data_IF_723243949786
#
_entry.id   IF_723243949786
#
_cell.length_a   1.000
_cell.length_b   1.000
_cell.length_c   1.000
_cell.angle_alpha   90.00
_cell.angle_beta   90.00
_cell.angle_gamma   90.00
#
_symmetry.space_group_name_H-M   'P 1'
#
loop_
_entity.id
_entity.type
_entity.pdbx_description
1 polymer ?
#
# COMPACT_ATOMS: atom_id res chain seq x y z
N UNK A 1 14.42 2.73 -3.36
CA UNK A 1 15.16 2.96 -2.30
C UNK A 1 16.10 3.68 -1.71
N UNK A 2 16.80 3.87 -2.60
CA UNK A 2 17.81 5.14 -2.59
C UNK A 2 17.36 6.84 -2.38
N UNK A 3 16.44 6.80 -3.26
CA UNK A 3 15.79 8.57 -3.14
C UNK A 3 14.06 8.15 -3.10
N UNK A 4 13.90 6.97 -2.14
CA UNK A 4 11.99 7.03 -1.74
C UNK A 4 12.22 5.98 -0.64
N UNK A 5 11.76 6.44 0.52
CA UNK A 5 11.10 5.28 1.43
C UNK A 5 9.81 5.25 1.70
N UNK A 6 9.04 4.18 1.17
CA UNK A 6 7.83 4.00 1.16
C UNK A 6 7.33 3.28 2.61
N UNK A 7 6.42 4.01 3.12
CA UNK A 7 5.48 3.62 4.07
C UNK A 7 4.16 3.45 3.61
N UNK A 8 3.68 1.94 3.41
CA UNK A 8 2.66 1.35 3.48
C UNK A 8 1.49 0.81 4.31
N UNK A 9 0.38 1.48 4.24
CA UNK A 9 -0.46 1.15 5.77
C UNK A 9 -1.53 0.66 5.10
N UNK A 10 -1.87 -0.59 4.81
CA UNK A 10 -3.14 -1.23 4.17
C UNK A 10 -4.32 -1.89 5.48
N UNK A 11 -4.93 -0.58 5.64
CA UNK A 11 -6.21 -0.64 6.49
C UNK A 11 -7.27 0.57 5.89
N UNK A 12 -6.94 1.19 5.49
CA UNK A 12 -7.97 2.38 4.90
C UNK A 12 -9.15 2.93 5.78
N UNK A 13 -10.24 2.47 5.79
CA UNK A 13 -11.46 2.92 6.67
C UNK A 13 -11.72 2.06 6.92
N UNK A 14 -10.94 0.73 7.30
CA UNK A 14 -11.92 -0.34 8.20
C UNK A 14 -11.78 -0.21 9.53
N UNK A 15 -12.30 -0.97 10.26
CA UNK A 15 -12.84 -0.68 11.81
C UNK A 15 -12.15 -2.36 12.54
N UNK A 16 -11.67 -1.57 13.64
CA UNK A 16 -11.44 -2.22 14.44
C UNK A 16 -11.75 -2.48 15.84
N UNK A 17 -12.23 -3.58 16.46
CA UNK A 17 -12.73 -4.12 17.92
C UNK A 17 -12.01 -4.95 18.33
N UNK A 18 -11.67 -5.00 19.59
CA UNK A 18 -11.17 -6.15 20.51
C UNK A 18 -12.57 -6.85 21.13
N UNK A 19 -12.87 -8.15 20.71
CA UNK A 19 -13.93 -8.35 21.74
C UNK A 19 -13.24 -9.91 22.54
N UNK A 20 -13.86 -9.75 23.77
CA UNK A 20 -12.93 -10.63 24.52
C UNK A 20 -10.94 -11.12 24.16
N UNK A 21 -10.39 -10.32 23.74
CA UNK A 21 -8.93 -10.44 23.67
C UNK A 21 -8.67 -11.02 21.97
N UNK A 22 -10.21 -10.93 21.28
CA UNK A 22 -9.86 -11.13 20.02
C UNK A 22 -10.20 -10.19 18.92
N UNK A 23 -9.05 -9.26 18.14
CA UNK A 23 -9.64 -8.63 17.45
C UNK A 23 -10.67 -9.12 15.97
N UNK A 24 -11.38 -8.60 16.16
CA UNK A 24 -12.17 -8.18 14.74
C UNK A 24 -12.42 -7.22 13.87
N UNK A 25 -11.93 -6.98 12.24
CA UNK A 25 -11.76 -6.74 11.32
C UNK A 25 -13.47 -6.14 10.79
N UNK A 26 -13.74 -5.05 10.41
CA UNK A 26 -15.08 -4.43 9.71
C UNK A 26 -14.68 -3.89 8.59
N UNK A 27 -14.70 -4.04 7.30
CA UNK A 27 -13.77 -3.12 5.98
C UNK A 27 -15.50 -3.04 5.26
N UNK A 28 -15.55 -1.81 4.91
CA UNK A 28 -16.10 -1.04 3.79
C UNK A 28 -16.95 -1.77 3.02
N UNK A 29 -16.06 -2.89 2.21
CA UNK A 29 -16.64 -3.72 1.24
C UNK A 29 -16.41 -4.87 1.41
N UNK A 30 -16.89 -5.27 3.06
CA UNK A 30 -16.78 -6.69 3.37
C UNK A 30 -15.92 -7.71 3.77
N UNK A 31 -15.95 -8.48 4.50
CA UNK A 31 -14.16 -9.81 4.67
C UNK A 31 -13.73 -10.01 3.33
N UNK A 32 -13.98 -9.42 2.37
CA UNK A 32 -12.81 -10.03 1.66
C UNK A 32 -11.69 -8.77 1.34
N UNK A 33 -12.49 -7.56 1.20
CA UNK A 33 -11.28 -6.21 1.84
C UNK A 33 -10.68 -6.72 2.94
N UNK A 34 -11.06 -7.08 4.10
CA UNK A 34 -10.04 -7.06 5.31
C UNK A 34 -9.48 -8.68 4.79
N UNK A 35 -10.16 -9.47 3.96
CA UNK A 35 -8.52 -10.52 3.92
C UNK A 35 -7.73 -10.12 2.91
N UNK A 36 -7.86 -8.90 2.15
CA UNK A 36 -6.86 -8.33 1.17
C UNK A 36 -6.20 -7.63 1.87
N UNK A 37 -6.23 -6.74 3.11
CA UNK A 37 -5.57 -5.89 3.62
C UNK A 37 -4.50 -7.05 4.28
N UNK A 38 -5.11 -7.83 5.20
CA UNK A 38 -3.98 -8.85 5.92
C UNK A 38 -3.08 -9.76 4.39
N UNK A 39 -3.32 -9.85 3.31
CA UNK A 39 -2.72 -10.44 2.29
C UNK A 39 -1.41 -9.00 1.93
N UNK A 40 -1.96 -8.01 2.06
CA UNK A 40 -1.20 -7.06 1.74
C UNK A 40 -0.51 -6.56 2.89
N UNK A 41 -0.51 -6.41 4.07
CA UNK A 41 -0.26 -6.14 5.40
C UNK A 41 0.90 -6.92 5.31
N UNK A 42 0.90 -8.68 5.35
CA UNK A 42 1.39 -9.70 5.19
C UNK A 42 3.07 -9.71 4.09
N UNK A 43 2.31 -8.82 3.22
CA UNK A 43 3.21 -8.42 1.92
C UNK A 43 4.47 -7.26 2.56
N UNK A 44 3.79 -6.15 3.43
CA UNK A 44 4.28 -5.41 3.99
C UNK A 44 5.65 -5.33 4.57
N UNK A 45 5.17 -6.92 5.43
CA UNK A 45 6.61 -7.72 5.93
C UNK A 45 7.20 -8.41 5.51
N UNK A 46 7.14 -8.90 4.50
CA UNK A 46 7.79 -10.25 3.90
C UNK A 46 8.52 -10.01 2.28
N UNK A 47 7.45 -8.64 1.73
CA UNK A 47 8.21 -8.38 0.08
C UNK A 47 8.97 -7.60 0.08
N UNK A 48 10.26 -8.05 -0.09
CA UNK A 48 11.63 -7.01 -0.19
C UNK A 48 12.30 -7.36 -1.10
N UNK A 49 12.41 -6.19 -2.28
CA UNK A 49 12.95 -5.00 -1.55
C UNK A 49 11.88 -4.19 -1.80
N UNK A 50 11.27 -2.88 -2.29
CA UNK A 50 10.16 -1.91 -2.02
C UNK A 50 9.73 -2.31 -3.21
N UNK A 51 10.26 -2.14 -4.54
CA UNK A 51 9.62 -2.27 -5.89
C UNK A 51 9.35 -3.48 -5.81
N UNK A 52 9.56 -4.43 -5.40
CA UNK A 52 8.80 -5.86 -5.55
C UNK A 52 7.43 -6.11 -4.81
N UNK A 53 7.40 -5.35 -3.18
CA UNK A 53 6.15 -4.95 -2.45
C UNK A 53 5.23 -4.18 -3.86
N UNK A 54 5.42 -2.80 -4.41
CA UNK A 54 4.77 -2.34 -5.11
C UNK A 54 3.82 -3.09 -6.76
N UNK A 55 4.81 -3.95 -6.77
CA UNK A 55 4.66 -4.50 -8.04
C UNK A 55 3.83 -5.89 -7.85
N UNK A 56 3.62 -5.99 -6.25
CA UNK A 56 2.89 -7.07 -5.68
C UNK A 56 1.32 -6.97 -5.75
N UNK A 57 1.30 -5.31 -5.08
CA UNK A 57 0.26 -4.85 -4.57
C UNK A 57 -0.26 -4.25 -5.80
N UNK A 58 0.41 -3.52 -6.70
CA UNK A 58 -0.11 -3.52 -8.11
C UNK A 58 -1.20 -4.57 -8.75
N UNK A 59 -0.33 -5.97 -8.60
CA UNK A 59 -0.71 -6.84 -9.12
C UNK A 59 -1.94 -7.29 -8.33
N UNK A 60 -2.23 -6.98 -7.49
CA UNK A 60 -3.29 -7.53 -6.84
C UNK A 60 -4.62 -6.77 -6.81
N UNK A 61 -4.19 -5.86 -6.85
CA UNK A 61 -5.04 -4.06 -7.12
C UNK A 61 -5.70 -4.37 -8.83
N UNK A 62 -5.43 -5.08 -9.27
CA UNK A 62 -5.16 -4.71 -11.14
C UNK A 62 -5.91 -6.02 -11.47
N UNK A 63 -6.24 -7.11 -10.58
CA UNK A 63 -6.99 -8.33 -10.76
C UNK A 63 -8.74 -8.17 -10.35
N UNK A 64 -9.18 -8.45 -11.90
CA UNK A 64 -10.95 -8.65 -11.89
C UNK A 64 -11.29 -9.26 -10.27
N UNK A 65 -10.65 -10.26 -9.49
CA UNK A 65 -10.99 -10.99 -8.42
C UNK A 65 -10.10 -10.88 -7.42
N UNK A 66 -9.32 -9.85 -6.57
CA UNK A 66 -7.93 -9.50 -5.64
C UNK A 66 -8.20 -10.48 -4.53
N UNK A 67 -9.15 -11.31 -4.00
CA UNK A 67 -8.81 -12.06 -3.36
C UNK A 67 -8.28 -13.60 -3.66
N UNK A 68 -8.40 -13.81 -4.99
CA UNK A 68 -7.49 -14.87 -5.79
C UNK A 68 -6.45 -14.54 -6.17
N UNK A 69 -5.89 -13.01 -6.44
CA UNK A 69 -4.91 -12.62 -7.02
C UNK A 69 -3.48 -12.71 -6.18
N UNK A 70 -3.47 -13.32 -4.44
CA UNK A 70 -2.44 -13.17 -4.20
C UNK A 70 -1.28 -14.66 -4.71
N UNK A 71 -1.81 -15.21 -4.94
CA UNK A 71 -0.74 -16.48 -5.51
C UNK A 71 -0.08 -16.53 -6.95
N UNK A 72 -0.88 -15.72 -7.99
CA UNK A 72 -0.28 -15.77 -9.58
C UNK A 72 0.78 -14.52 -9.41
N UNK A 73 -0.19 -13.51 -8.34
CA UNK A 73 1.06 -11.99 -8.14
C UNK A 73 2.02 -12.41 -7.60
N UNK A 74 2.15 -13.23 -6.41
CA UNK A 74 3.10 -13.62 -5.33
C UNK A 74 4.87 -14.08 -6.59
N UNK A 75 3.69 -15.61 -7.43
CA UNK A 75 4.71 -15.81 -8.23
C UNK A 75 5.08 -15.14 -9.31
N UNK A 76 4.74 -13.97 -10.26
CA UNK A 76 4.77 -12.62 -10.89
C UNK A 76 5.85 -12.05 -10.51
N UNK A 77 6.20 -11.85 -9.31
CA UNK A 77 7.07 -11.35 -8.34
C UNK A 77 8.52 -11.98 -7.85
N UNK A 78 8.31 -13.30 -7.82
CA UNK A 78 8.80 -14.38 -7.05
C UNK A 78 8.77 -14.36 -5.88
N UNK A 79 8.07 -14.45 -5.06
CA UNK A 79 7.82 -14.70 -3.95
C UNK A 79 7.37 -15.36 -3.72
N UNK A 80 7.80 -16.40 -2.41
CA UNK A 80 6.92 -17.15 -1.56
C UNK A 80 5.36 -16.97 -1.33
N UNK A 81 4.45 -17.72 -1.89
CA UNK A 81 3.00 -17.50 -1.50
C UNK A 81 2.89 -18.27 -0.33
N UNK A 82 3.64 -19.19 -0.21
CA UNK A 82 3.13 -20.24 1.00
C UNK A 82 3.31 -19.33 2.79
N UNK A 83 4.84 -18.61 2.28
CA UNK A 83 4.84 -17.81 3.52
C UNK A 83 3.61 -16.43 3.69
N UNK A 84 3.53 -15.64 2.54
CA UNK A 84 2.62 -15.06 2.62
C UNK A 84 0.87 -15.30 2.85
N UNK A 85 0.40 -16.65 2.58
CA UNK A 85 -0.89 -16.96 2.92
C UNK A 85 -0.47 -17.71 4.56
N UNK A 86 0.46 -18.58 5.11
CA UNK A 86 0.20 -19.05 6.16
C UNK A 86 0.01 -17.66 7.51
N UNK A 87 0.84 -16.37 6.87
CA UNK A 87 0.63 -15.03 7.88
C UNK A 87 -0.49 -14.37 7.74
N UNK A 88 -1.24 -14.67 6.15
CA UNK A 88 -2.49 -13.32 6.07
C UNK A 88 -3.42 -14.61 6.37
N UNK A 89 -3.54 -16.02 7.02
CA UNK A 89 -4.79 -16.80 7.68
C UNK A 89 -4.38 -17.56 9.33
N UNK A 90 -3.14 -16.62 9.51
CA UNK A 90 -3.22 -16.57 11.05
C UNK A 90 -3.13 -15.69 11.95
N UNK A 91 -2.61 -15.74 12.87
CA UNK A 91 -2.78 -14.77 13.91
C UNK A 91 -1.67 -13.86 14.11
N UNK A 92 -0.29 -14.17 13.15
CA UNK A 92 0.44 -12.92 12.86
C UNK A 92 -0.34 -11.98 11.71
N UNK A 93 -1.03 -11.97 10.92
CA UNK A 93 -1.99 -11.33 9.59
C UNK A 93 -2.63 -10.33 10.56
N UNK A 94 -3.11 -11.30 11.79
CA UNK A 94 -4.40 -10.19 12.59
C UNK A 94 -3.65 -9.29 13.08
N UNK A 95 -2.49 -9.34 13.91
CA UNK A 95 -1.47 -9.27 14.41
C UNK A 95 -1.28 -7.36 13.97
N UNK A 96 -0.59 -7.81 12.66
CA UNK A 96 0.18 -6.79 11.65
C UNK A 96 -1.06 -6.22 11.57
N UNK A 97 -2.09 -6.64 10.72
CA UNK A 97 -3.14 -5.63 11.17
C UNK A 97 -3.85 -4.62 11.38
N UNK A 98 -3.54 -5.26 12.44
CA UNK A 98 -4.23 -4.58 13.86
C UNK A 98 -2.85 -3.17 14.23
N UNK A 99 -2.18 -3.62 14.07
CA UNK A 99 -0.86 -2.75 14.09
C UNK A 99 -1.02 -1.88 13.34
N UNK A 100 -1.33 -2.14 11.58
CA UNK A 100 -1.40 -1.26 11.06
C UNK A 100 -2.70 -0.05 10.90
N UNK A 101 -3.44 -0.60 11.57
CA UNK A 101 -4.97 -0.22 12.27
C UNK A 101 -5.05 0.64 13.31
N UNK A 102 -4.16 0.80 14.53
CA UNK A 102 -3.12 1.16 15.41
C UNK A 102 -2.79 3.33 14.59
N UNK A 103 -1.71 2.34 13.94
CA UNK A 103 -1.06 3.85 13.11
C UNK A 103 -2.06 4.74 12.47
N UNK A 104 -3.04 4.21 11.78
CA UNK A 104 -4.02 4.81 11.00
C UNK A 104 -5.00 5.49 11.89
N UNK A 105 -5.37 4.68 12.91
CA UNK A 105 -6.41 5.84 13.84
C UNK A 105 -5.25 6.56 14.75
N UNK A 106 -4.54 6.14 14.97
CA UNK A 106 -3.25 6.99 15.95
C UNK A 106 -2.72 8.48 14.98
N UNK A 107 -3.26 8.54 13.68
CA UNK A 107 -2.76 9.36 12.68
C UNK A 107 -2.94 10.85 12.95
N UNK A 108 -2.00 11.69 12.90
CA UNK A 108 -2.50 13.29 13.05
C UNK A 108 -1.89 13.84 11.86
N UNK A 109 -2.58 14.94 11.59
CA UNK A 109 -4.79 15.29 11.70
C UNK A 109 -4.78 13.67 11.76
N UNK A 110 -6.38 13.43 11.69
CA UNK A 110 -6.97 12.53 11.37
C UNK A 110 -7.41 12.00 10.18
N UNK A 111 -7.21 11.02 9.56
CA UNK A 111 -7.57 10.61 8.50
C UNK A 111 -8.97 10.82 7.90
N UNK A 112 -8.91 11.35 6.52
CA UNK A 112 -10.46 11.77 6.36
C UNK A 112 -11.02 10.87 5.02
N UNK A 113 -10.68 10.82 4.41
CA UNK A 113 -10.75 9.55 3.02
C UNK A 113 -9.70 8.66 2.73
N UNK A 114 -9.42 8.05 2.00
CA UNK A 114 -8.74 7.23 1.01
C UNK A 114 -8.78 7.51 -0.40
N UNK A 115 -7.06 7.21 -0.95
CA UNK A 115 -6.43 7.17 -0.27
C UNK A 115 -5.74 8.59 -0.04
N UNK A 116 -5.39 8.18 1.38
CA UNK A 116 -4.64 9.37 1.81
C UNK A 116 -3.36 9.32 1.82
N UNK A 117 -2.12 10.58 0.74
CA UNK A 117 -0.68 10.44 0.59
C UNK A 117 -0.11 11.26 1.48
N UNK A 118 0.79 11.08 2.02
CA UNK A 118 1.95 12.09 2.65
C UNK A 118 3.14 11.91 2.04
N UNK A 119 3.47 13.11 1.85
CA UNK A 119 5.52 13.21 1.29
C UNK A 119 5.81 14.15 2.65
N UNK A 120 6.97 13.55 3.02
CA UNK A 120 7.98 13.89 3.48
C UNK A 120 7.29 14.51 5.39
N UNK A 121 6.34 13.57 5.35
CA UNK A 121 5.38 14.02 6.68
C UNK A 121 4.88 15.30 6.26
N UNK A 122 4.08 15.57 4.88
CA UNK A 122 2.74 16.74 5.15
C UNK A 122 1.92 16.25 4.08
N UNK A 123 1.01 16.63 3.91
CA UNK A 123 -0.60 15.68 3.43
C UNK A 123 -1.44 17.81 2.82
N UNK A 124 -1.61 17.43 1.54
CA UNK A 124 -2.84 18.55 1.48
C UNK A 124 -2.96 18.33 -0.02
N UNK A 125 -4.18 18.68 -0.47
CA UNK A 125 -5.07 18.59 -1.52
C UNK A 125 -3.80 18.70 -2.73
N UNK A 126 -2.61 19.59 -3.03
CA UNK A 126 -1.84 19.57 -4.30
C UNK A 126 -0.72 18.62 -3.85
N UNK A 127 -0.01 18.09 -2.71
CA UNK A 127 0.50 16.60 -2.89
C UNK A 127 0.09 15.20 -3.05
N UNK A 128 -1.58 15.67 -2.60
CA UNK A 128 -2.46 14.07 -2.60
C UNK A 128 -2.55 14.26 -4.30
N UNK A 129 -3.37 15.19 -5.10
CA UNK A 129 -3.02 15.44 -6.34
C UNK A 129 -2.18 14.88 -7.30
N UNK A 130 -0.50 15.59 -7.12
CA UNK A 130 0.39 15.64 -8.07
C UNK A 130 0.95 14.16 -7.65
N UNK A 131 1.08 13.33 -6.66
CA UNK A 131 1.38 11.99 -6.43
C UNK A 131 0.69 11.08 -6.69
N UNK A 132 -0.54 10.96 -6.95
CA UNK A 132 -1.88 10.37 -7.83
C UNK A 132 -1.68 10.35 -9.03
N UNK A 133 -1.34 11.42 -9.91
CA UNK A 133 -1.21 12.25 -11.39
C UNK A 133 0.42 10.80 -11.73
N UNK A 134 1.12 11.93 -10.99
CA UNK A 134 2.53 11.58 -11.53
C UNK A 134 3.46 11.74 -10.14
N UNK A 135 3.52 10.60 -9.39
CA UNK A 135 4.47 10.32 -8.74
C UNK A 135 5.95 10.35 -8.83
N UNK A 136 6.29 9.83 -9.93
CA UNK A 136 7.37 9.58 -10.24
C UNK A 136 7.78 11.14 -10.63
N UNK A 137 6.99 12.27 -11.35
CA UNK A 137 7.37 13.32 -11.74
C UNK A 137 7.65 14.15 -10.70
N UNK A 138 6.67 14.38 -9.57
CA UNK A 138 6.66 14.75 -8.47
C UNK A 138 7.65 14.79 -7.40
N UNK A 139 8.29 13.21 -7.14
CA UNK A 139 9.41 12.55 -6.47
C UNK A 139 10.81 13.48 -6.93
N UNK A 140 10.92 13.34 -7.97
CA UNK A 140 12.04 13.91 -9.10
C UNK A 140 12.08 15.37 -8.74
N UNK A 141 11.13 16.19 -8.36
CA UNK A 141 11.03 17.64 -8.66
C UNK A 141 11.05 17.81 -6.75
N UNK A 142 11.12 17.12 -6.14
CA UNK A 142 11.60 17.10 -4.41
C UNK A 142 12.87 16.86 -4.17
N UNK A 143 13.14 16.07 -5.24
CA UNK A 143 15.00 15.37 -4.98
C UNK A 143 16.10 16.66 -5.33
N UNK A 144 15.34 18.19 -5.39
CA UNK A 144 16.40 19.53 -5.71
C UNK A 144 17.10 19.27 -7.26
N UNK A 145 18.27 19.99 -7.09
CA UNK A 145 19.33 19.95 -8.29
C UNK A 145 20.24 18.77 -8.85
N UNK A 146 20.31 18.06 -7.52
CA UNK A 146 21.19 16.37 -7.99
C UNK A 146 20.44 15.71 -8.15
N UNK A 147 19.44 15.93 -9.05
CA UNK A 147 18.46 14.52 -9.14
C UNK A 147 19.72 13.26 -9.88
N UNK A 148 19.09 12.30 -9.83
CA UNK A 148 19.27 11.08 -10.70
C UNK A 148 19.39 11.38 -11.84
N UNK A 149 20.00 10.35 -13.22
CA UNK A 149 19.62 10.96 -14.69
C UNK A 149 18.30 10.81 -15.02
N UNK A 150 17.59 9.40 -14.26
CA UNK A 150 16.19 8.71 -14.75
C UNK A 150 15.48 10.43 -14.40
N UNK A 151 15.51 11.68 -13.92
CA UNK A 151 14.41 12.50 -13.67
C UNK A 151 15.04 13.65 -14.65
N UNK A 152 15.76 13.44 -15.51
CA UNK A 152 16.35 14.17 -16.56
C UNK A 152 15.55 14.35 -17.85
N UNK A 153 14.83 12.78 -18.01
CA UNK A 153 13.90 12.58 -18.94
C UNK A 153 13.04 12.97 -19.13
N UNK A 154 12.09 13.84 -20.09
CA UNK A 154 10.65 14.19 -19.94
C UNK A 154 9.97 12.89 -19.79
N UNK A 155 9.02 12.95 -18.92
CA UNK A 155 8.60 11.39 -18.56
C UNK A 155 7.62 11.05 -19.73
N UNK A 156 8.12 9.52 -20.25
CA UNK A 156 7.23 8.80 -21.42
C UNK A 156 5.80 8.61 -20.85
N UNK A 157 5.46 8.30 -19.21
CA UNK A 157 4.38 7.86 -19.11
C UNK A 157 3.15 8.92 -18.19
N UNK A 158 2.80 9.27 -19.45
CA UNK A 158 1.25 9.83 -19.12
C UNK A 158 0.44 8.97 -18.89
N UNK A 159 0.11 8.87 -17.82
CA UNK A 159 -1.42 8.05 -17.48
C UNK A 159 -2.07 8.09 -18.69
N UNK A 160 -2.46 7.51 -19.45
CA UNK A 160 -3.56 8.18 -20.58
C UNK A 160 -5.12 7.53 -19.60
N UNK A 161 -5.48 9.14 -19.45
CA UNK A 161 -6.95 9.19 -19.91
C UNK A 161 -7.72 8.53 -20.58
N UNK A 162 -7.90 8.03 -20.94
CA UNK A 162 -9.12 7.04 -21.91
C UNK A 162 -10.22 8.39 -22.30
N UNK A 163 -9.96 8.48 -23.45
CA UNK A 163 -11.26 9.42 -24.51
C UNK A 163 -12.06 8.37 -24.24
#
# INVERSE_FOLDING_TARGET
>A
EQYLNLDLLPFGNADMKDVNGTVVFNCQHGPDECYINEVQTCAVKYVHPTRKLLDFVACMLSHNDPTKAGEPCAQKVGTDWGVLNRCSTGPEGTELLYEMGLRTRGHQPPIKYVPWIEVNGMHNVTIQKRAQDDLFGFACELLGPETPRICKKPSPYYCFSGQ
#
